data_IF_717702119438
#
_entry.id   IF_717702119438
#
_cell.length_a   1.000
_cell.length_b   1.000
_cell.length_c   1.000
_cell.angle_alpha   90.00
_cell.angle_beta   90.00
_cell.angle_gamma   90.00
#
_symmetry.space_group_name_H-M   'P 1'
#
loop_
_entity.id
_entity.type
_entity.pdbx_description
1 polymer ?
#
# COMPACT_ATOMS: atom_id res chain seq x y z
N UNK A 1 12.50 -107.96 -25.28
CA UNK A 1 12.88 -106.65 -25.92
C UNK A 1 13.70 -106.42 -26.69
N UNK A 2 13.35 -105.74 -27.80
CA UNK A 2 14.48 -105.29 -29.11
C UNK A 2 15.65 -104.39 -28.14
N UNK A 3 16.82 -104.54 -28.65
CA UNK A 3 17.76 -103.84 -27.97
C UNK A 3 17.99 -102.30 -28.86
N UNK A 4 17.22 -102.20 -29.93
CA UNK A 4 16.73 -101.05 -30.20
C UNK A 4 16.29 -100.06 -29.87
N UNK A 5 14.97 -100.96 -29.07
CA UNK A 5 14.04 -100.44 -28.77
C UNK A 5 14.46 -99.62 -27.10
N UNK A 6 15.14 -100.26 -26.65
CA UNK A 6 15.74 -100.04 -25.15
C UNK A 6 16.78 -98.68 -24.84
N UNK A 7 17.67 -98.71 -26.62
CA UNK A 7 18.43 -97.71 -26.89
C UNK A 7 17.60 -96.58 -27.57
N UNK A 8 16.49 -96.29 -27.91
CA UNK A 8 15.36 -95.45 -28.36
C UNK A 8 14.95 -94.49 -26.83
N UNK A 9 14.24 -95.52 -25.71
CA UNK A 9 13.89 -94.98 -24.84
C UNK A 9 14.81 -94.47 -23.89
N UNK A 10 16.48 -95.13 -23.45
CA UNK A 10 17.58 -94.42 -23.24
C UNK A 10 17.83 -92.99 -23.34
N UNK A 11 17.34 -93.01 -24.72
CA UNK A 11 18.27 -91.73 -25.38
C UNK A 11 16.87 -90.47 -25.35
N UNK A 12 15.43 -91.13 -24.90
CA UNK A 12 14.49 -89.99 -24.39
C UNK A 12 14.53 -89.36 -22.76
N UNK A 13 15.05 -90.62 -22.53
CA UNK A 13 15.31 -90.56 -20.89
C UNK A 13 16.73 -89.43 -20.32
N UNK A 14 17.78 -89.70 -21.17
CA UNK A 14 18.65 -88.93 -20.85
C UNK A 14 18.39 -87.40 -22.06
N UNK A 15 18.01 -87.51 -23.03
CA UNK A 15 17.41 -86.01 -23.76
C UNK A 15 16.76 -85.38 -23.68
N UNK A 16 15.50 -85.44 -22.83
CA UNK A 16 14.55 -84.85 -22.53
C UNK A 16 14.78 -83.99 -21.00
N UNK A 17 15.35 -84.86 -19.87
CA UNK A 17 15.74 -84.11 -19.05
C UNK A 17 16.46 -83.08 -18.82
N UNK A 18 17.89 -83.07 -20.24
CA UNK A 18 18.91 -82.67 -20.68
C UNK A 18 18.02 -81.30 -21.10
N UNK A 19 17.21 -81.59 -22.00
CA UNK A 19 16.36 -80.31 -22.96
C UNK A 19 16.03 -79.55 -22.08
N UNK A 20 15.11 -80.32 -21.07
CA UNK A 20 14.51 -79.14 -19.76
C UNK A 20 15.41 -78.38 -18.77
N UNK A 21 16.73 -79.04 -18.84
CA UNK A 21 17.82 -78.39 -17.99
C UNK A 21 18.27 -77.02 -19.24
N UNK A 22 18.44 -77.25 -20.03
CA UNK A 22 19.10 -76.19 -21.41
C UNK A 22 18.02 -75.05 -21.46
N UNK A 23 16.75 -75.70 -21.47
CA UNK A 23 15.29 -74.67 -21.88
C UNK A 23 15.51 -73.97 -20.52
N UNK A 24 15.78 -74.10 -19.15
CA UNK A 24 15.48 -73.37 -17.99
C UNK A 24 16.97 -72.80 -17.60
N UNK A 25 18.13 -73.69 -17.87
CA UNK A 25 19.13 -72.57 -18.23
C UNK A 25 19.04 -71.56 -19.24
N UNK A 26 18.52 -71.24 -20.28
CA UNK A 26 18.58 -70.41 -21.15
C UNK A 26 17.42 -69.28 -20.88
N UNK A 27 16.17 -69.67 -20.31
CA UNK A 27 15.18 -68.78 -20.00
C UNK A 27 14.59 -69.09 -19.23
N UNK A 28 15.30 -69.39 -17.82
CA UNK A 28 15.33 -69.16 -16.42
C UNK A 28 14.05 -69.37 -16.00
N UNK A 29 13.10 -68.00 -15.37
CA UNK A 29 11.37 -68.30 -14.87
C UNK A 29 11.03 -67.52 -16.35
N UNK A 30 11.53 -67.33 -17.06
CA UNK A 30 10.22 -67.20 -18.38
C UNK A 30 9.03 -68.13 -18.31
N UNK A 31 7.80 -67.29 -19.01
CA UNK A 31 6.86 -67.42 -19.17
C UNK A 31 7.30 -68.86 -20.69
N UNK A 32 7.83 -68.63 -21.50
CA UNK A 32 9.05 -69.52 -22.71
C UNK A 32 9.55 -70.73 -22.35
N UNK A 33 10.17 -70.71 -20.66
CA UNK A 33 10.79 -71.80 -20.26
C UNK A 33 9.62 -72.80 -19.82
N UNK A 34 8.30 -72.12 -18.98
CA UNK A 34 6.76 -72.72 -18.97
C UNK A 34 6.34 -73.72 -20.48
N UNK A 35 6.02 -72.67 -21.65
CA UNK A 35 5.76 -73.36 -22.44
C UNK A 35 6.50 -74.75 -22.91
N UNK A 36 7.99 -74.18 -22.83
CA UNK A 36 8.58 -74.99 -23.50
C UNK A 36 8.47 -76.77 -22.66
N UNK A 37 8.35 -76.40 -21.39
CA UNK A 37 8.34 -77.96 -20.65
C UNK A 37 6.94 -78.57 -20.61
N UNK A 38 5.67 -77.28 -21.20
CA UNK A 38 4.58 -78.48 -21.24
C UNK A 38 4.54 -79.19 -22.50
N UNK A 39 5.26 -78.41 -23.71
CA UNK A 39 5.33 -78.97 -25.30
C UNK A 39 6.04 -79.94 -25.01
N UNK A 40 7.61 -79.93 -24.64
CA UNK A 40 8.08 -81.10 -24.37
C UNK A 40 8.00 -82.30 -23.62
N UNK A 41 6.79 -81.93 -22.67
CA UNK A 41 6.29 -83.01 -21.66
C UNK A 41 5.50 -83.83 -22.32
N UNK A 42 4.26 -83.24 -23.26
CA UNK A 42 3.34 -83.51 -24.21
C UNK A 42 4.43 -84.35 -25.28
N UNK A 43 5.44 -83.95 -25.82
CA UNK A 43 6.34 -84.40 -27.21
C UNK A 43 6.43 -85.84 -26.34
N UNK A 44 7.19 -85.68 -25.39
CA UNK A 44 7.25 -86.78 -24.30
C UNK A 44 6.57 -88.09 -24.33
N UNK A 45 5.23 -87.73 -24.04
CA UNK A 45 4.44 -88.81 -23.85
C UNK A 45 3.87 -89.51 -24.98
N UNK A 46 3.80 -88.50 -26.10
CA UNK A 46 3.02 -89.45 -27.04
C UNK A 46 4.19 -90.16 -27.92
N UNK A 47 5.80 -89.83 -27.69
CA UNK A 47 6.67 -90.82 -28.21
C UNK A 47 6.61 -91.85 -27.34
N UNK A 48 6.43 -91.90 -25.92
CA UNK A 48 6.41 -93.02 -25.08
C UNK A 48 5.49 -94.09 -25.57
N UNK A 49 4.23 -93.25 -25.69
CA UNK A 49 3.04 -94.18 -26.35
C UNK A 49 3.13 -95.03 -27.48
N UNK A 50 3.51 -94.02 -28.32
CA UNK A 50 3.28 -94.58 -29.37
C UNK A 50 4.64 -95.89 -29.46
N UNK A 51 6.02 -95.49 -29.02
CA UNK A 51 6.67 -96.58 -28.93
C UNK A 51 6.47 -97.80 -28.20
N UNK A 52 5.70 -97.61 -27.24
CA UNK A 52 5.14 -98.84 -26.62
C UNK A 52 3.98 -99.68 -27.14
N UNK A 53 3.19 -99.16 -28.12
CA UNK A 53 2.02 -99.45 -28.77
C UNK A 53 3.44 -100.48 -30.02
N UNK A 54 4.37 -100.45 -30.82
CA UNK A 54 5.18 -100.94 -31.64
C UNK A 54 5.60 -101.83 -31.20
N UNK A 55 6.15 -101.68 -29.93
CA UNK A 55 6.57 -102.90 -29.16
C UNK A 55 5.69 -104.16 -28.74
N UNK A 56 4.18 -103.64 -28.25
CA UNK A 56 3.08 -104.75 -27.89
C UNK A 56 2.21 -105.36 -29.20
N UNK A 57 2.55 -104.60 -30.49
CA UNK A 57 1.62 -104.97 -31.43
C UNK A 57 0.04 -105.58 -31.26
N UNK A 58 0.54 -106.91 -31.04
CA UNK A 58 -0.87 -108.05 -30.40
C UNK A 58 -1.81 -107.49 -29.64
N UNK A 59 -0.99 -106.91 -28.66
CA UNK A 59 -1.84 -106.50 -26.88
C UNK A 59 -2.25 -105.73 -26.72
N UNK A 60 -1.89 -104.72 -27.50
CA UNK A 60 -1.65 -102.44 -27.62
C UNK A 60 -3.22 -102.41 -27.92
N UNK A 61 -3.97 -101.50 -27.17
CA UNK A 61 -5.30 -100.72 -27.32
C UNK A 61 -5.30 -100.03 -28.12
N UNK A 62 -4.82 -99.75 -29.44
CA UNK A 62 -4.70 -98.68 -30.12
C UNK A 62 -5.30 -97.77 -29.98
N UNK A 63 -7.00 -98.26 -30.17
CA UNK A 63 -7.58 -97.07 -30.06
C UNK A 63 -7.76 -96.08 -28.83
N UNK A 64 -7.63 -96.48 -28.07
CA UNK A 64 -7.88 -96.33 -26.14
C UNK A 64 -6.56 -95.69 -26.19
N UNK A 65 -5.36 -95.91 -26.11
CA UNK A 65 -4.28 -94.80 -26.33
C UNK A 65 -4.15 -93.77 -26.92
N UNK A 66 -4.75 -94.06 -28.33
CA UNK A 66 -5.05 -92.68 -29.14
C UNK A 66 -5.77 -91.36 -28.48
N UNK A 67 -6.81 -91.89 -28.14
CA UNK A 67 -7.66 -91.24 -27.20
C UNK A 67 -7.43 -90.58 -25.62
N UNK A 68 -6.53 -91.38 -25.07
CA UNK A 68 -5.21 -91.03 -24.19
C UNK A 68 -4.60 -90.15 -24.32
N UNK A 69 -3.60 -90.10 -25.39
CA UNK A 69 -2.90 -88.97 -26.28
C UNK A 69 -3.87 -87.68 -26.78
N UNK A 70 -4.77 -88.02 -27.31
CA UNK A 70 -5.71 -86.20 -27.47
C UNK A 70 -6.17 -85.94 -25.99
N UNK A 71 -6.64 -87.34 -25.42
CA UNK A 71 -7.16 -86.19 -23.54
C UNK A 71 -5.69 -85.42 -22.74
N UNK A 72 -4.76 -86.00 -22.78
CA UNK A 72 -2.97 -85.75 -22.54
C UNK A 72 -2.88 -84.32 -22.88
N UNK A 73 -3.33 -84.04 -24.59
CA UNK A 73 -2.56 -83.00 -25.19
C UNK A 73 -4.05 -81.63 -25.07
N UNK A 74 -5.15 -81.83 -24.94
CA UNK A 74 -5.82 -80.94 -24.36
C UNK A 74 -5.63 -80.82 -23.00
N UNK A 75 -5.32 -81.51 -22.12
CA UNK A 75 -5.01 -80.77 -21.14
C UNK A 75 -3.91 -80.39 -20.76
N UNK A 76 -2.99 -80.42 -21.39
CA UNK A 76 -1.51 -79.84 -21.25
C UNK A 76 -2.04 -78.24 -22.05
N UNK A 77 -2.28 -78.20 -23.07
CA UNK A 77 -2.74 -77.06 -23.57
C UNK A 77 -4.13 -76.30 -22.97
N UNK A 78 -4.98 -77.01 -22.22
CA UNK A 78 -5.97 -76.01 -21.10
C UNK A 78 -5.17 -75.48 -20.13
N UNK A 79 -4.23 -76.02 -19.49
CA UNK A 79 -3.30 -75.71 -18.43
C UNK A 79 -2.09 -74.68 -18.85
N UNK A 80 -1.72 -75.20 -20.38
CA UNK A 80 -0.72 -73.78 -20.84
C UNK A 80 -1.92 -72.19 -21.07
N UNK A 81 -2.98 -72.36 -21.33
CA UNK A 81 -3.51 -71.24 -21.54
C UNK A 81 -4.09 -70.78 -20.22
N UNK A 82 -4.77 -71.51 -19.28
CA UNK A 82 -4.73 -71.00 -17.72
C UNK A 82 -3.53 -70.28 -17.45
N UNK A 83 -2.78 -71.17 -17.09
CA UNK A 83 -0.93 -70.64 -16.69
C UNK A 83 -0.64 -69.57 -17.24
N UNK A 84 -1.07 -69.03 -18.88
CA UNK A 84 -0.02 -67.67 -18.91
C UNK A 84 -1.13 -67.01 -19.91
N UNK A 85 -2.02 -67.77 -21.27
CA UNK A 85 -3.13 -66.49 -21.62
C UNK A 85 -3.98 -65.65 -20.65
N UNK A 86 -4.61 -66.63 -19.77
CA UNK A 86 -5.35 -66.09 -18.95
C UNK A 86 -4.75 -64.72 -18.03
N UNK A 87 -3.62 -64.83 -17.57
CA UNK A 87 -3.09 -63.88 -16.41
C UNK A 87 -2.28 -62.60 -17.32
N UNK A 88 -2.04 -63.01 -18.83
CA UNK A 88 -1.64 -62.05 -19.69
C UNK A 88 -2.96 -60.63 -20.34
N UNK A 89 -4.14 -61.88 -20.72
CA UNK A 89 -5.09 -61.20 -20.67
C UNK A 89 -5.78 -60.19 -19.69
N UNK A 90 -5.95 -60.32 -18.51
CA UNK A 90 -6.30 -60.01 -17.17
C UNK A 90 -5.09 -58.54 -17.07
N UNK A 91 -3.60 -58.84 -17.41
CA UNK A 91 -3.00 -57.84 -17.48
C UNK A 91 -3.20 -56.97 -18.65
N UNK A 92 -3.37 -57.14 -19.56
CA UNK A 92 -3.76 -56.29 -20.82
C UNK A 92 -5.03 -55.82 -20.72
N UNK A 93 -6.09 -56.14 -20.07
CA UNK A 93 -7.42 -55.69 -19.96
C UNK A 93 -7.08 -54.44 -18.66
N UNK A 94 -6.37 -54.18 -18.16
CA UNK A 94 -6.37 -53.68 -16.37
C UNK A 94 -5.12 -52.62 -17.34
N UNK A 95 -4.53 -52.94 -18.15
CA UNK A 95 -3.71 -51.60 -19.41
C UNK A 95 -4.78 -50.76 -20.05
N UNK A 96 -5.81 -51.76 -20.32
CA UNK A 96 -6.95 -50.84 -21.12
C UNK A 96 -7.61 -50.32 -19.89
N UNK A 97 -8.36 -50.49 -19.16
CA UNK A 97 -8.87 -49.94 -18.46
C UNK A 97 -8.04 -48.43 -17.98
N UNK A 98 -6.37 -48.59 -17.63
CA UNK A 98 -6.02 -47.91 -17.65
C UNK A 98 -5.95 -46.40 -18.71
N UNK A 99 -5.57 -47.10 -20.31
CA UNK A 99 -5.91 -46.07 -21.08
C UNK A 99 -7.38 -45.15 -21.18
N UNK A 100 -8.28 -45.67 -21.47
CA UNK A 100 -9.57 -45.31 -20.74
C UNK A 100 -9.77 -44.61 -19.64
N UNK A 101 -8.81 -44.14 -18.60
CA UNK A 101 -8.51 -43.09 -17.65
C UNK A 101 -8.96 -44.03 -16.18
N UNK A 102 -9.43 -45.13 -16.20
CA UNK A 102 -9.63 -45.62 -15.15
C UNK A 102 -8.09 -46.10 -14.33
N UNK A 103 -8.19 -45.30 -13.31
CA UNK A 103 -6.72 -45.73 -12.14
C UNK A 103 -7.34 -46.35 -11.03
N UNK A 104 -8.56 -46.95 -11.16
CA UNK A 104 -8.62 -48.20 -9.99
C UNK A 104 -8.25 -49.24 -10.86
N UNK A 105 -6.88 -49.50 -10.15
CA UNK A 105 -6.16 -50.80 -10.55
C UNK A 105 -6.49 -51.92 -9.64
N UNK A 106 -6.98 -52.71 -9.08
CA UNK A 106 -7.01 -53.89 -8.46
C UNK A 106 -6.35 -54.88 -9.41
N UNK A 107 -5.19 -55.10 -9.54
CA UNK A 107 -4.44 -55.77 -10.20
C UNK A 107 -4.77 -57.63 -8.81
N UNK A 108 -4.61 -58.82 -9.41
CA UNK A 108 -4.91 -59.87 -8.64
C UNK A 108 -3.56 -60.17 -8.30
N UNK A 109 -3.48 -60.02 -6.52
CA UNK A 109 -2.85 -60.41 -6.02
C UNK A 109 -1.75 -61.79 -6.57
N UNK A 110 -2.43 -62.59 -7.29
CA UNK A 110 -1.90 -63.99 -6.88
C UNK A 110 -0.62 -63.98 -8.97
N UNK A 111 -0.69 -62.63 -9.39
CA UNK A 111 -0.13 -62.04 -10.72
C UNK A 111 1.15 -61.39 -10.15
N UNK A 112 0.84 -60.09 -9.11
CA UNK A 112 2.27 -59.74 -8.48
C UNK A 112 3.22 -60.74 -7.88
N UNK A 113 3.22 -62.04 -7.28
CA UNK A 113 3.74 -63.00 -6.66
C UNK A 113 4.31 -63.94 -7.98
N UNK A 114 4.22 -63.47 -9.23
CA UNK A 114 4.90 -64.15 -10.31
C UNK A 114 6.18 -64.08 -10.64
N UNK A 115 7.39 -64.49 -10.46
CA UNK A 115 8.84 -64.18 -10.74
C UNK A 115 8.86 -64.49 -12.10
N UNK A 116 8.04 -64.53 -12.95
CA UNK A 116 8.14 -64.52 -14.65
C UNK A 116 7.53 -62.94 -15.42
N UNK A 117 7.87 -62.52 -16.51
CA UNK A 117 7.49 -61.46 -17.41
C UNK A 117 5.89 -60.99 -17.05
N UNK A 118 5.21 -61.89 -16.53
CA UNK A 118 3.80 -61.80 -16.20
C UNK A 118 3.71 -60.94 -15.18
N UNK A 119 4.16 -61.21 -14.34
CA UNK A 119 4.64 -60.62 -12.72
C UNK A 119 5.59 -59.75 -12.81
N UNK A 120 6.32 -59.43 -13.41
CA UNK A 120 7.35 -57.69 -14.02
C UNK A 120 5.86 -57.00 -14.47
N UNK A 121 5.34 -57.72 -15.59
CA UNK A 121 4.66 -56.39 -16.80
C UNK A 121 3.37 -55.92 -15.15
N UNK A 122 2.94 -57.00 -14.40
CA UNK A 122 2.26 -56.85 -13.45
C UNK A 122 2.76 -55.48 -12.56
N UNK A 123 3.90 -55.49 -11.89
CA UNK A 123 4.33 -54.97 -11.49
C UNK A 123 4.47 -53.33 -11.91
N UNK A 124 4.87 -53.34 -12.75
CA UNK A 124 4.59 -52.16 -13.52
C UNK A 124 3.87 -51.51 -13.87
N UNK A 125 2.29 -52.33 -14.44
CA UNK A 125 1.64 -51.27 -14.15
C UNK A 125 0.73 -50.99 -13.32
N UNK A 126 0.80 -51.56 -12.01
CA UNK A 126 0.70 -50.70 -10.80
C UNK A 126 1.53 -49.83 -10.39
N UNK A 127 2.87 -49.78 -10.97
CA UNK A 127 4.07 -48.58 -10.58
C UNK A 127 3.49 -47.41 -11.71
N UNK A 128 3.08 -47.87 -12.41
CA UNK A 128 2.60 -46.81 -13.86
C UNK A 128 1.39 -45.95 -13.12
N UNK A 129 0.31 -46.83 -13.14
CA UNK A 129 -0.97 -46.53 -12.07
C UNK A 129 -0.36 -45.58 -11.34
N UNK A 130 0.58 -45.87 -10.20
CA UNK A 130 0.35 -45.50 -8.95
C UNK A 130 1.05 -43.85 -9.31
N UNK A 131 1.73 -44.00 -10.43
CA UNK A 131 2.36 -42.46 -11.10
C UNK A 131 1.51 -41.60 -11.35
N UNK A 132 0.38 -41.75 -12.09
CA UNK A 132 -0.46 -41.29 -12.92
C UNK A 132 -1.39 -40.69 -11.45
N UNK A 133 -2.10 -41.75 -11.09
CA UNK A 133 -2.56 -41.59 -9.79
C UNK A 133 -2.16 -39.74 -8.76
N UNK A 134 -0.85 -40.30 -8.73
CA UNK A 134 -0.20 -39.01 -8.06
C UNK A 134 -0.20 -37.44 -8.61
N UNK A 135 0.07 -37.48 -10.08
CA UNK A 135 0.41 -36.70 -10.82
C UNK A 135 -1.37 -36.21 -11.15
N UNK A 136 -1.91 -36.92 -11.37
CA UNK A 136 -3.56 -36.42 -11.33
C UNK A 136 -3.95 -35.83 -9.73
N UNK A 137 -3.63 -36.34 -8.84
CA UNK A 137 -3.93 -36.10 -7.89
C UNK A 137 -3.25 -34.46 -7.38
N UNK A 138 -2.35 -34.10 -7.61
CA UNK A 138 -1.27 -33.06 -7.42
C UNK A 138 -1.97 -31.58 -8.45
N UNK A 139 -2.07 -32.04 -9.49
CA UNK A 139 -2.88 -31.04 -10.67
C UNK A 139 -4.41 -31.00 -9.73
N UNK A 140 -5.64 -31.83 -9.60
CA UNK A 140 -7.03 -31.52 -8.97
C UNK A 140 -6.30 -30.85 -7.81
N UNK A 141 -5.38 -31.26 -6.92
CA UNK A 141 -5.00 -30.36 -5.53
C UNK A 141 -4.43 -28.93 -6.13
N UNK A 142 -3.77 -28.48 -7.49
CA UNK A 142 -3.22 -27.30 -7.71
C UNK A 142 -4.48 -26.43 -8.37
N UNK A 143 -5.36 -27.08 -9.03
CA UNK A 143 -6.36 -26.21 -9.56
C UNK A 143 -7.32 -25.73 -8.77
N UNK A 144 -7.66 -26.52 -7.56
CA UNK A 144 -8.79 -25.86 -6.94
C UNK A 144 -7.90 -25.10 -5.68
N UNK A 145 -6.66 -25.18 -5.73
CA UNK A 145 -5.70 -24.22 -5.32
C UNK A 145 -6.14 -22.63 -5.69
N UNK A 146 -5.72 -22.84 -7.25
CA UNK A 146 -5.95 -21.87 -8.40
C UNK A 146 -7.03 -21.14 -8.18
N UNK A 147 -8.37 -22.28 -8.39
CA UNK A 147 -9.42 -21.69 -8.14
C UNK A 147 -9.90 -21.02 -6.85
N UNK A 148 -9.58 -21.46 -5.65
CA UNK A 148 -9.05 -20.77 -4.20
C UNK A 148 -8.23 -18.94 -4.21
N UNK A 149 -7.37 -19.24 -4.89
CA UNK A 149 -6.28 -17.73 -5.20
C UNK A 149 -7.42 -16.82 -6.24
N UNK A 150 -7.78 -17.52 -7.48
CA UNK A 150 -8.71 -16.56 -8.02
C UNK A 150 -9.75 -15.37 -7.17
N UNK A 151 -10.62 -16.10 -6.34
CA UNK A 151 -11.96 -16.00 -5.33
C UNK A 151 -11.13 -14.52 -4.67
N UNK A 152 -10.04 -15.15 -3.88
CA UNK A 152 -9.27 -13.93 -2.83
C UNK A 152 -9.07 -12.53 -3.87
N UNK A 153 -8.03 -13.06 -5.09
CA UNK A 153 -7.70 -12.04 -5.54
C UNK A 153 -8.81 -11.19 -6.05
N UNK A 154 -10.09 -11.46 -6.56
CA UNK A 154 -11.16 -11.09 -7.17
C UNK A 154 -11.57 -10.12 -6.01
N UNK A 155 -11.87 -10.78 -4.73
CA UNK A 155 -12.25 -10.07 -3.40
C UNK A 155 -11.39 -8.59 -2.61
N UNK A 156 -9.85 -9.27 -2.91
CA UNK A 156 -8.95 -8.02 -2.72
C UNK A 156 -9.39 -7.15 -4.26
N UNK A 157 -9.37 -7.04 -4.89
CA UNK A 157 -9.24 -6.24 -6.21
C UNK A 157 -11.30 -5.53 -5.75
N UNK A 158 -11.94 -6.12 -5.48
CA UNK A 158 -13.44 -5.61 -5.24
C UNK A 158 -13.33 -4.58 -3.86
N UNK A 159 -12.08 -4.66 -3.18
CA UNK A 159 -12.24 -4.09 -2.11
C UNK A 159 -11.33 -2.85 -2.14
N UNK A 160 -9.91 -3.14 -2.94
CA UNK A 160 -9.37 -2.05 -3.72
C UNK A 160 -10.06 -1.29 -4.36
N UNK A 161 -10.78 -1.21 -5.18
CA UNK A 161 -11.82 -0.64 -5.86
C UNK A 161 -12.82 0.30 -5.19
N UNK A 162 -13.20 -0.28 -4.10
CA UNK A 162 -14.09 0.30 -3.25
C UNK A 162 -13.20 1.44 -2.45
N UNK A 163 -12.16 1.08 -1.66
CA UNK A 163 -11.70 2.07 -0.77
C UNK A 163 -10.64 2.79 -2.22
N UNK A 164 -10.29 2.56 -3.57
CA UNK A 164 -9.92 3.95 -3.91
C UNK A 164 -11.20 5.11 -5.02
N UNK A 165 -12.43 4.35 -4.04
CA UNK A 165 -13.73 5.20 -4.47
C UNK A 165 -13.98 6.14 -3.25
N UNK A 166 -13.16 5.65 -2.47
CA UNK A 166 -13.85 6.48 -0.83
C UNK A 166 -13.09 7.48 -0.72
N UNK A 167 -11.72 7.05 -1.54
CA UNK A 167 -10.42 8.11 -1.67
C UNK A 167 -10.77 9.15 -2.17
N UNK A 168 -11.03 9.20 -3.68
CA UNK A 168 -11.45 9.31 -4.31
C UNK A 168 -12.96 10.35 -3.83
N UNK A 169 -13.72 10.32 -2.93
CA UNK A 169 -14.46 10.96 -2.21
C UNK A 169 -13.44 12.44 -1.60
N UNK A 170 -12.97 11.76 -0.41
CA UNK A 170 -12.12 12.42 -0.12
C UNK A 170 -10.86 13.82 -0.18
N UNK A 171 -10.65 13.38 -1.47
CA UNK A 171 -10.01 13.91 -2.48
C UNK A 171 -10.77 14.86 -3.08
N UNK A 172 -12.07 15.37 -3.10
CA UNK A 172 -12.82 16.22 -3.68
C UNK A 172 -13.07 17.21 -2.26
N UNK A 173 -13.21 16.78 -1.52
CA UNK A 173 -13.31 17.23 0.09
C UNK A 173 -12.16 18.16 -0.05
N UNK A 174 -11.03 17.47 0.21
CA UNK A 174 -9.51 18.11 0.17
C UNK A 174 -9.35 19.63 -0.94
N UNK A 175 -9.89 18.84 -2.09
CA UNK A 175 -10.15 19.69 -3.28
C UNK A 175 -10.79 21.27 -2.79
N UNK A 176 -11.86 21.01 -2.33
CA UNK A 176 -12.76 22.17 -2.42
C UNK A 176 -12.44 22.91 -1.21
N UNK A 177 -11.78 22.23 0.18
CA UNK A 177 -11.02 23.27 1.16
C UNK A 177 -9.73 23.67 0.84
N UNK A 178 -9.08 23.36 -0.13
CA UNK A 178 -8.18 24.40 -0.95
C UNK A 178 -9.00 24.98 -1.38
N UNK A 179 -9.81 25.17 -2.19
CA UNK A 179 -10.24 26.00 -3.10
C UNK A 179 -10.65 27.65 -2.11
N UNK A 180 -10.84 27.35 -0.97
CA UNK A 180 -11.38 27.73 0.22
C UNK A 180 -10.30 28.47 0.57
N UNK A 181 -9.37 27.72 1.21
CA UNK A 181 -8.04 28.18 1.69
C UNK A 181 -7.55 29.00 0.98
N UNK A 182 -7.27 29.49 -0.64
CA UNK A 182 -6.77 30.38 -1.82
C UNK A 182 -7.21 31.14 -1.26
N UNK A 183 -8.94 31.14 -1.31
CA UNK A 183 -9.97 32.62 -1.68
C UNK A 183 -9.46 33.33 -0.08
N UNK A 184 -9.18 32.31 1.17
CA UNK A 184 -8.92 32.78 2.28
C UNK A 184 -7.48 33.86 2.70
N UNK A 185 -6.60 33.28 1.98
CA UNK A 185 -5.40 33.59 1.86
C UNK A 185 -5.67 34.61 0.48
N UNK A 186 -6.36 35.06 -0.17
CA UNK A 186 -6.20 36.31 -1.04
C UNK A 186 -7.18 37.21 0.13
N UNK A 187 -7.65 36.69 0.62
CA UNK A 187 -8.46 37.91 1.93
C UNK A 187 -7.10 38.15 2.69
N UNK A 188 -6.92 37.60 3.11
CA UNK A 188 -5.77 37.86 4.29
C UNK A 188 -4.38 38.56 3.64
N UNK A 189 -4.19 38.62 2.25
CA UNK A 189 -3.01 39.72 1.95
C UNK A 189 -3.79 40.69 1.45
N UNK A 190 -4.81 41.00 0.75
CA UNK A 190 -5.50 42.08 0.63
C UNK A 190 -5.86 43.05 2.30
N UNK A 191 -6.47 42.17 3.24
CA UNK A 191 -6.59 43.01 4.30
C UNK A 191 -4.77 43.27 5.18
N UNK A 192 -3.90 42.77 5.11
CA UNK A 192 -2.52 42.99 5.61
C UNK A 192 -2.58 44.15 4.34
N UNK A 193 -2.29 44.36 3.09
CA UNK A 193 -2.37 45.78 2.29
C UNK A 193 -2.73 46.68 2.82
N UNK A 194 -4.35 47.16 2.58
CA UNK A 194 -4.99 47.58 3.36
C UNK A 194 -4.56 48.32 5.08
N UNK A 195 -4.34 47.22 5.67
CA UNK A 195 -3.78 47.48 7.17
C UNK A 195 -2.11 48.50 7.14
N UNK A 196 -1.93 47.87 6.30
CA UNK A 196 0.15 48.55 5.88
C UNK A 196 -0.52 49.99 5.43
N UNK A 197 -1.55 50.43 4.33
CA UNK A 197 -1.63 51.85 4.12
C UNK A 197 -2.36 52.77 5.49
N UNK A 198 -3.16 51.82 6.41
CA UNK A 198 -3.79 52.77 7.54
C UNK A 198 -2.08 52.80 8.63
N UNK A 199 -1.66 51.90 8.88
CA UNK A 199 -0.63 52.11 9.70
C UNK A 199 0.31 53.31 9.47
N UNK A 200 0.48 53.25 7.62
CA UNK A 200 1.27 54.33 6.91
C UNK A 200 0.82 55.85 7.47
N UNK A 201 -0.35 55.98 7.19
CA UNK A 201 -0.94 57.17 7.47
C UNK A 201 -1.07 57.75 8.86
N UNK A 202 -1.52 56.28 9.82
CA UNK A 202 -1.28 56.94 11.10
C UNK A 202 -0.16 57.41 11.53
N UNK A 203 0.75 57.22 11.05
CA UNK A 203 2.31 57.25 11.21
C UNK A 203 2.94 58.93 10.70
N UNK A 204 1.91 59.40 9.87
CA UNK A 204 2.04 60.68 8.81
C UNK A 204 1.08 61.55 9.90
N UNK A 205 -0.07 60.91 10.57
CA UNK A 205 -0.61 61.75 11.78
C UNK A 205 -0.26 62.19 12.75
N UNK A 206 0.52 61.18 12.93
CA UNK A 206 1.26 61.12 14.53
C UNK A 206 2.50 61.83 14.02
N UNK A 207 2.96 61.72 13.49
CA UNK A 207 4.35 63.02 13.12
C UNK A 207 3.99 64.50 12.58
N UNK A 208 2.93 64.41 12.11
CA UNK A 208 1.86 65.30 11.60
C UNK A 208 1.94 66.83 13.31
N UNK A 209 1.28 65.44 13.96
CA UNK A 209 0.41 66.12 15.39
C UNK A 209 2.16 66.43 16.41
N UNK A 210 3.16 65.47 16.60
CA UNK A 210 4.42 65.60 17.14
C UNK A 210 4.93 67.18 16.56
N UNK A 211 5.01 67.84 15.74
CA UNK A 211 5.22 68.99 14.60
C UNK A 211 4.44 70.06 15.36
N UNK A 212 3.08 69.92 15.38
CA UNK A 212 2.78 70.75 15.79
C UNK A 212 2.43 70.90 17.76
N UNK A 213 2.18 70.06 18.57
CA UNK A 213 2.91 69.95 19.81
C UNK A 213 3.87 70.42 19.91
N UNK A 214 5.30 70.57 19.37
CA UNK A 214 6.55 70.92 19.48
C UNK A 214 6.07 72.29 18.97
N UNK A 215 5.63 73.05 17.87
CA UNK A 215 5.35 74.36 17.62
C UNK A 215 4.09 74.93 19.26
N UNK A 216 3.35 74.20 19.88
CA UNK A 216 2.47 74.94 21.08
C UNK A 216 3.50 75.30 22.24
N UNK A 217 4.79 74.59 22.32
CA UNK A 217 5.22 74.30 23.36
C UNK A 217 6.29 75.77 22.72
N UNK A 218 7.03 75.69 21.74
CA UNK A 218 7.59 77.12 21.58
C UNK A 218 7.14 78.42 21.81
N UNK A 219 5.61 77.94 21.36
CA UNK A 219 4.59 79.15 21.37
C UNK A 219 4.42 80.06 23.14
N UNK A 220 4.45 78.52 23.70
CA UNK A 220 3.95 78.90 25.06
C UNK A 220 5.11 78.88 25.64
N UNK A 221 6.59 78.75 25.63
CA UNK A 221 7.68 79.43 26.17
C UNK A 221 8.09 81.06 25.83
N UNK A 222 7.46 81.35 24.49
CA UNK A 222 7.44 82.43 24.06
C UNK A 222 6.48 83.74 24.79
N UNK A 223 5.99 83.12 25.07
CA UNK A 223 4.42 83.40 26.00
C UNK A 223 5.26 83.68 27.38
N UNK A 224 5.63 82.90 27.82
CA UNK A 224 6.08 83.13 29.42
C UNK A 224 7.23 84.51 29.65
N UNK A 225 8.20 84.10 28.48
CA UNK A 225 9.51 84.89 27.86
C UNK A 225 8.99 86.63 27.82
N UNK A 226 7.79 86.85 27.24
CA UNK A 226 7.15 88.08 27.12
C UNK A 226 6.31 88.84 28.22
N UNK A 227 5.87 87.65 29.29
CA UNK A 227 5.35 87.97 30.43
C UNK A 227 6.25 88.63 31.23
N UNK A 228 6.91 87.89 31.33
CA UNK A 228 8.44 88.33 32.06
C UNK A 228 8.90 89.65 32.40
N UNK A 229 8.62 90.22 30.78
CA UNK A 229 9.56 91.28 30.49
C UNK A 229 7.86 92.10 31.29
N UNK A 230 6.96 91.89 30.65
CA UNK A 230 5.95 92.62 31.38
C UNK A 230 5.70 92.80 32.90
N UNK A 231 6.29 91.68 33.66
CA UNK A 231 6.34 91.52 35.28
C UNK A 231 7.25 92.81 35.40
N UNK A 232 8.73 92.60 35.16
CA UNK A 232 9.52 93.48 34.92
C UNK A 232 9.24 94.70 34.87
N UNK A 233 8.39 95.29 33.83
CA UNK A 233 8.34 96.84 33.59
C UNK A 233 7.04 97.03 34.88
N UNK A 234 5.93 96.18 35.40
CA UNK A 234 4.89 96.22 36.18
C UNK A 234 6.09 96.65 37.53
N UNK A 235 6.83 96.03 38.01
CA UNK A 235 7.97 96.41 39.02
C UNK A 235 8.43 97.53 39.12
N UNK A 236 9.08 97.88 38.15
CA UNK A 236 9.74 99.28 37.53
C UNK A 236 8.56 100.34 37.83
N UNK A 237 7.36 100.37 37.36
CA UNK A 237 6.15 100.95 37.54
C UNK A 237 6.00 100.96 39.31
N UNK A 238 5.87 100.07 39.61
CA UNK A 238 5.56 100.13 40.81
C UNK A 238 6.24 101.01 41.93
N UNK A 239 7.60 100.77 41.48
CA UNK A 239 8.71 101.62 42.03
C UNK A 239 8.69 103.15 42.04
N UNK A 240 8.62 103.70 40.10
CA UNK A 240 8.35 104.73 39.81
C UNK A 240 6.87 105.54 40.50
N UNK A 241 6.24 104.70 41.03
CA UNK A 241 4.82 105.14 42.12
C UNK A 241 5.20 105.29 43.32
N UNK A 242 5.73 104.56 43.53
CA UNK A 242 6.01 104.77 45.10
C UNK A 242 7.03 105.86 45.03
N UNK A 243 8.39 105.69 44.11
CA UNK A 243 8.98 107.23 44.14
C UNK A 243 8.17 108.55 44.14
N UNK A 244 7.33 108.52 43.27
CA UNK A 244 5.89 109.92 42.88
C UNK A 244 5.42 110.12 44.41
N UNK A 245 4.72 108.85 45.03
CA UNK A 245 4.04 109.02 46.36
C UNK A 245 4.99 109.81 47.51
N UNK A 246 5.98 109.82 47.26
CA UNK A 246 6.80 110.26 48.51
C UNK A 246 7.19 111.32 48.30
N UNK A 247 7.24 111.77 46.96
CA UNK A 247 7.76 113.54 46.33
C UNK A 247 6.44 114.15 46.50
N UNK A 248 5.31 113.80 46.11
CA UNK A 248 4.14 114.22 46.57
C UNK A 248 3.99 114.47 48.32
N UNK A 249 4.17 113.66 49.04
CA UNK A 249 3.65 113.54 50.44
C UNK A 249 5.06 114.65 51.12
N UNK A 250 6.00 114.87 50.33
CA UNK A 250 7.14 115.71 50.39
C UNK A 250 6.56 117.02 50.11
N UNK A 251 5.70 117.51 49.00
CA UNK A 251 5.36 118.96 48.58
C UNK A 251 3.95 119.11 49.52
N UNK A 252 3.91 118.50 50.43
CA UNK A 252 2.62 119.06 51.50
C UNK A 252 1.38 119.12 50.28
N UNK A 253 0.72 120.12 50.78
CA UNK A 253 -0.61 120.70 50.39
C UNK A 253 -0.85 121.07 48.92
N UNK A 254 0.59 121.06 48.28
CA UNK A 254 0.59 120.90 46.41
C UNK A 254 0.26 119.52 45.96
N UNK A 255 0.89 118.71 46.56
CA UNK A 255 0.99 117.40 46.11
C UNK A 255 0.03 116.58 46.02
N UNK A 256 -1.25 116.57 46.89
CA UNK A 256 -2.29 115.83 46.88
C UNK A 256 -3.22 115.04 46.17
N UNK A 257 -3.28 116.16 44.65
CA UNK A 257 -3.57 115.90 43.60
C UNK A 257 -2.47 114.12 42.74
N UNK A 258 -1.19 114.82 42.93
CA UNK A 258 -0.31 113.80 42.45
C UNK A 258 -0.10 112.11 43.52
N UNK A 259 -0.24 112.74 44.69
CA UNK A 259 -0.48 111.20 45.81
C UNK A 259 -1.41 110.50 45.30
N UNK A 260 -2.38 111.19 44.48
CA UNK A 260 -3.82 110.01 44.53
C UNK A 260 -3.53 109.86 43.17
N UNK A 261 -2.67 110.32 42.28
CA UNK A 261 -2.66 109.28 40.68
C UNK A 261 -1.29 108.41 41.49
N UNK A 262 -0.40 108.96 42.12
CA UNK A 262 0.14 107.79 42.37
C UNK A 262 0.18 106.63 43.00
N UNK A 263 -0.55 106.78 43.69
CA UNK A 263 -1.26 105.51 44.29
C UNK A 263 -2.43 104.64 43.31
N UNK A 264 -2.95 105.27 42.44
CA UNK A 264 -3.89 104.58 41.53
C UNK A 264 -2.76 103.84 40.85
N UNK A 265 -1.46 104.43 40.22
CA UNK A 265 -0.77 103.86 39.15
C UNK A 265 0.08 102.84 40.01
N UNK A 266 0.46 102.73 41.27
CA UNK A 266 1.16 101.81 42.17
C UNK A 266 -0.49 100.66 42.32
N UNK A 267 -1.19 100.51 42.49
CA UNK A 267 -2.84 100.00 42.58
C UNK A 267 -2.65 99.11 41.15
N UNK A 268 -2.36 99.90 40.31
CA UNK A 268 -2.00 99.17 38.65
C UNK A 268 -1.23 98.51 38.54
N UNK A 269 -0.19 99.01 38.64
CA UNK A 269 0.96 98.13 38.31
C UNK A 269 1.00 96.99 39.42
N UNK A 270 0.87 96.57 40.81
CA UNK A 270 0.38 95.36 41.50
C UNK A 270 -0.61 94.56 40.91
N UNK A 271 -1.88 95.38 40.64
CA UNK A 271 -2.77 94.52 39.41
C UNK A 271 -1.98 93.33 38.09
N UNK A 272 -1.37 94.12 37.61
CA UNK A 272 -0.52 93.99 36.21
C UNK A 272 0.26 92.89 36.60
N UNK A 273 0.86 93.29 37.57
CA UNK A 273 1.89 91.89 38.19
C UNK A 273 1.31 90.64 38.64
N UNK A 274 0.00 90.70 39.07
CA UNK A 274 -0.72 88.97 40.07
C UNK A 274 -0.65 88.99 38.61
N UNK A 275 -2.18 89.62 37.57
CA UNK A 275 -2.16 89.06 36.33
C UNK A 275 -1.17 88.66 35.21
N UNK A 276 0.39 88.89 35.08
CA UNK A 276 1.28 88.63 34.35
C UNK A 276 1.87 87.05 35.28
N UNK A 277 2.26 86.94 36.45
CA UNK A 277 2.47 86.02 37.34
C UNK A 277 1.29 84.93 37.18
N UNK A 278 0.05 84.98 37.27
CA UNK A 278 -0.89 84.10 36.90
C UNK A 278 -0.85 83.44 35.30
N UNK A 279 -0.16 84.25 34.36
CA UNK A 279 0.03 84.27 32.77
C UNK A 279 1.55 83.15 32.59
N UNK A 280 1.91 83.58 33.63
CA UNK A 280 3.80 83.04 33.79
C UNK A 280 3.18 81.28 34.41
N UNK A 281 2.15 81.17 35.40
CA UNK A 281 2.01 79.80 35.52
C UNK A 281 0.97 79.00 34.88
N UNK A 282 0.64 79.35 34.02
CA UNK A 282 -0.39 79.25 33.03
C UNK A 282 0.45 78.41 31.67
N UNK A 283 1.32 79.58 31.07
CA UNK A 283 2.18 79.29 30.68
C UNK A 283 3.09 78.02 30.67
N UNK A 284 3.89 78.48 31.75
CA UNK A 284 4.36 76.90 32.24
C UNK A 284 3.51 75.47 32.63
N UNK A 285 2.78 75.63 32.86
CA UNK A 285 2.08 74.57 32.74
C UNK A 285 1.72 74.04 31.09
N UNK A 286 1.30 75.22 30.96
CA UNK A 286 1.01 74.77 29.34
C UNK A 286 2.38 73.57 28.33
N UNK A 287 3.50 74.55 28.74
CA UNK A 287 4.70 73.84 28.35
C UNK A 287 5.16 72.44 28.87
N UNK A 288 4.82 72.05 30.04
CA UNK A 288 4.72 70.68 30.75
C UNK A 288 3.65 70.04 29.93
N UNK A 289 2.81 70.47 29.82
CA UNK A 289 1.30 69.50 28.97
C UNK A 289 2.09 68.97 27.45
N UNK A 290 2.72 70.18 27.15
CA UNK A 290 3.11 70.08 25.31
C UNK A 290 3.73 68.88 25.54
N UNK A 291 5.31 69.14 26.62
CA UNK A 291 6.51 67.94 26.51
C UNK A 291 6.21 66.92 27.25
N UNK A 292 4.89 66.33 27.49
CA UNK A 292 4.27 65.34 27.87
C UNK A 292 3.70 64.74 26.89
N UNK A 293 3.00 65.18 26.28
CA UNK A 293 2.30 65.04 24.58
C UNK A 293 2.97 64.71 23.62
N UNK A 294 4.41 65.44 23.45
CA UNK A 294 5.51 65.24 22.85
C UNK A 294 6.12 63.40 23.27
N UNK A 295 6.24 63.72 24.08
CA UNK A 295 7.17 62.24 24.53
C UNK A 295 6.20 61.24 24.67
N UNK A 296 4.65 61.40 24.20
CA UNK A 296 3.84 60.32 24.13
C UNK A 296 3.78 59.72 22.88
N UNK A 297 3.65 61.18 21.86
CA UNK A 297 3.84 60.65 20.41
C UNK A 297 4.96 59.85 20.18
N UNK A 298 6.22 60.61 20.24
CA UNK A 298 7.43 60.20 20.28
C UNK A 298 7.88 58.65 20.22
N UNK A 299 6.78 58.03 21.49
CA UNK A 299 6.84 56.59 21.87
C UNK A 299 5.75 55.79 20.90
N UNK A 300 4.77 56.86 20.67
CA UNK A 300 3.77 55.61 19.84
C UNK A 300 4.43 55.44 18.13
N UNK A 301 5.02 56.27 17.84
CA UNK A 301 5.87 56.22 16.38
C UNK A 301 6.45 55.27 16.17
N UNK A 302 7.50 54.93 17.10
CA UNK A 302 7.97 52.97 17.05
C UNK A 302 6.78 52.03 17.22
N UNK A 303 6.11 52.10 17.87
CA UNK A 303 5.36 51.33 17.86
C UNK A 303 4.45 50.97 16.26
N UNK A 304 3.93 51.91 16.07
CA UNK A 304 3.79 52.28 14.49
C UNK A 304 3.64 51.47 13.44
N UNK A 305 5.66 51.78 13.41
CA UNK A 305 6.47 51.01 12.66
C UNK A 305 6.48 50.12 12.54
N UNK A 306 6.49 49.45 14.10
CA UNK A 306 6.26 48.01 14.28
C UNK A 306 5.30 47.44 13.74
N UNK A 307 4.25 48.13 14.11
CA UNK A 307 2.63 47.18 13.38
C UNK A 307 2.68 47.58 11.86
N UNK A 308 3.55 48.11 11.57
CA UNK A 308 3.46 48.37 9.55
C UNK A 308 4.23 46.88 9.15
N UNK A 309 5.57 47.03 9.73
CA UNK A 309 6.99 45.73 9.55
C UNK A 309 6.09 44.55 9.81
N UNK A 310 5.22 44.53 10.68
CA UNK A 310 4.40 43.22 11.25
C UNK A 310 3.45 42.73 10.21
N UNK A 311 2.87 43.55 9.77
CA UNK A 311 1.77 43.64 9.03
C UNK A 311 2.31 43.14 7.13
N UNK A 312 3.64 44.14 7.14
CA UNK A 312 4.13 43.63 5.35
C UNK A 312 5.13 41.68 5.88
N UNK A 313 5.44 41.43 7.18
CA UNK A 313 5.51 40.58 7.08
C UNK A 313 4.26 39.16 6.81
N UNK A 314 2.86 39.64 7.38
CA UNK A 314 1.83 39.21 6.67
C UNK A 314 1.71 38.59 5.85
N UNK A 315 1.86 39.95 4.68
CA UNK A 315 1.40 39.65 3.31
C UNK A 315 2.70 39.04 2.50
N UNK A 316 4.14 39.00 3.10
CA UNK A 316 4.80 37.76 2.77
C UNK A 316 4.59 36.48 3.03
N UNK A 317 4.17 36.23 4.38
CA UNK A 317 3.83 35.16 4.20
C UNK A 317 2.40 34.35 3.98
N UNK A 318 1.59 35.09 3.81
CA UNK A 318 0.66 35.24 2.89
C UNK A 318 0.62 34.99 1.41
N UNK A 319 1.71 35.34 0.79
CA UNK A 319 2.28 35.16 -0.58
C UNK A 319 2.78 33.91 -0.88
N UNK A 320 3.22 33.10 0.57
CA UNK A 320 4.19 32.13 0.56
C UNK A 320 3.17 30.89 0.66
N UNK A 321 1.98 31.26 1.25
CA UNK A 321 0.95 30.22 1.75
C UNK A 321 0.30 29.51 0.67
N UNK A 322 0.12 30.92 -0.47
CA UNK A 322 -0.25 30.46 -1.64
C UNK A 322 0.19 29.64 -2.73
N UNK A 323 1.50 29.85 -2.33
CA UNK A 323 2.35 29.35 -3.59
C UNK A 323 2.38 27.37 -2.52
N UNK A 324 2.43 27.76 -1.46
CA UNK A 324 2.49 26.45 -0.93
C UNK A 324 0.82 25.28 -1.19
N UNK A 325 -0.76 26.33 -0.93
CA UNK A 325 -1.42 25.89 -1.18
C UNK A 325 -1.81 25.39 -2.77
N UNK A 326 -1.15 26.13 -3.66
CA UNK A 326 -1.00 25.60 -5.37
C UNK A 326 -0.48 24.40 -5.29
N UNK A 327 0.64 24.24 -4.99
CA UNK A 327 1.42 23.10 -5.08
C UNK A 327 0.93 22.03 -4.32
N UNK A 328 0.20 21.67 -2.78
CA UNK A 328 -0.60 20.51 -2.47
C UNK A 328 -1.95 20.60 -3.38
N UNK A 329 -2.33 21.70 -3.94
CA UNK A 329 -3.22 21.48 -5.29
C UNK A 329 -3.07 20.49 -5.83
N UNK A 330 -1.56 20.98 -6.52
CA UNK A 330 -1.22 19.97 -8.30
C UNK A 330 -1.12 19.01 -7.09
N UNK A 331 -0.57 18.50 -6.19
CA UNK A 331 -0.33 17.22 -5.13
C UNK A 331 -1.60 16.05 -5.05
N UNK A 332 -2.39 16.90 -4.77
CA UNK A 332 -4.39 16.35 -4.82
C UNK A 332 -4.31 15.70 -6.27
N UNK A 333 -4.12 16.50 -6.79
CA UNK A 333 -4.41 16.26 -8.51
C UNK A 333 -3.39 14.89 -9.31
N UNK A 334 -2.15 14.89 -8.29
CA UNK A 334 -1.63 13.93 -8.73
C UNK A 334 -1.89 12.28 -7.87
N UNK A 335 -2.56 12.60 -6.66
CA UNK A 335 -3.30 11.27 -6.22
C UNK A 335 -4.39 11.15 -6.70
N UNK A 336 -5.42 12.17 -7.24
CA UNK A 336 -6.62 11.52 -7.67
C UNK A 336 -6.03 10.60 -9.11
N UNK A 337 -4.95 11.72 -9.60
CA UNK A 337 -4.88 10.55 -11.07
C UNK A 337 -4.05 9.21 -10.60
N UNK A 338 -3.86 8.96 -9.48
CA UNK A 338 -3.23 7.82 -8.95
C UNK A 338 -4.13 6.80 -8.56
N UNK A 339 -4.83 7.42 -7.91
CA UNK A 339 -6.75 6.76 -7.13
C UNK A 339 -7.15 6.22 -8.59
N UNK A 340 -7.36 6.66 -9.57
CA UNK A 340 -8.33 6.05 -11.26
C UNK A 340 -6.74 5.26 -11.80
N UNK A 341 -6.24 5.16 -11.42
CA UNK A 341 -5.46 4.10 -12.14
C UNK A 341 -5.26 3.08 -10.88
N UNK A 342 -5.31 3.26 -9.79
CA UNK A 342 -5.79 1.80 -8.74
C UNK A 342 -7.23 1.21 -9.41
N UNK A 343 -8.48 1.90 -9.24
CA UNK A 343 -9.21 1.17 -9.80
C UNK A 343 -9.16 0.87 -11.12
N UNK A 344 -8.48 1.28 -12.15
CA UNK A 344 -8.74 0.25 -13.23
C UNK A 344 -7.64 -0.84 -13.33
N UNK A 345 -6.66 -0.67 -12.20
CA UNK A 345 -5.66 -2.06 -11.76
C UNK A 345 -6.81 -3.11 -10.80
N UNK A 346 -7.67 -2.77 -9.90
CA UNK A 346 -8.84 -3.04 -9.49
C UNK A 346 -9.50 -4.22 -10.47
N UNK A 347 -9.91 -3.40 -11.67
CA UNK A 347 -10.74 -4.25 -12.50
C UNK A 347 -10.21 -5.19 -13.52
N UNK A 348 -9.05 -4.75 -13.43
CA UNK A 348 -8.00 -5.55 -14.76
C UNK A 348 -8.16 -6.96 -13.66
N UNK A 349 -7.33 -6.77 -12.13
CA UNK A 349 -6.67 -8.04 -11.26
C UNK A 349 -8.44 -8.65 -11.33
N UNK A 350 -9.47 -8.06 -11.15
CA UNK A 350 -10.99 -8.91 -11.49
C UNK A 350 -11.34 -9.77 -12.62
N UNK A 351 -10.70 -8.86 -13.51
CA UNK A 351 -10.89 -10.42 -14.87
C UNK A 351 -9.71 -10.98 -14.92
N UNK A 352 -8.34 -10.58 -14.39
CA UNK A 352 -7.59 -11.63 -14.79
C UNK A 352 -8.01 -13.26 -14.28
N UNK A 353 -8.80 -12.51 -12.37
CA UNK A 353 -8.80 -13.78 -11.65
C UNK A 353 -10.25 -14.43 -11.78
N UNK A 354 -10.69 -14.15 -12.93
CA UNK A 354 -11.94 -14.78 -13.53
C UNK A 354 -11.33 -15.63 -14.68
N UNK A 355 -10.36 -14.78 -15.16
CA UNK A 355 -9.63 -16.22 -15.97
C UNK A 355 -8.70 -17.11 -15.62
N UNK A 356 -8.25 -16.74 -14.52
CA UNK A 356 -7.35 -17.69 -13.64
C UNK A 356 -8.45 -18.82 -13.35
N UNK A 357 -9.31 -18.41 -12.57
CA UNK A 357 -10.64 -19.36 -12.05
C UNK A 357 -11.22 -20.49 -13.66
N UNK A 358 -11.43 -19.56 -14.38
CA UNK A 358 -11.83 -20.62 -16.01
C UNK A 358 -11.12 -21.38 -16.03
N UNK A 359 -9.57 -21.25 -16.63
CA UNK A 359 -8.78 -21.70 -16.52
C UNK A 359 -8.34 -23.49 -15.37
N UNK A 360 -9.08 -22.83 -14.57
CA UNK A 360 -9.15 -24.17 -12.88
C UNK A 360 -9.75 -25.17 -13.63
N UNK A 361 -11.33 -24.18 -14.02
CA UNK A 361 -12.32 -25.00 -14.06
C UNK A 361 -11.86 -25.72 -14.95
N UNK A 362 -11.40 -25.78 -16.39
CA UNK A 362 -10.87 -26.35 -17.58
C UNK A 362 -10.13 -27.88 -17.24
N UNK A 363 -9.18 -27.00 -16.20
CA UNK A 363 -8.20 -28.33 -15.48
C UNK A 363 -8.73 -29.01 -14.88
N UNK A 364 -10.03 -28.89 -14.24
CA UNK A 364 -10.57 -30.02 -13.48
C UNK A 364 -11.27 -30.40 -14.21
N UNK A 365 -12.41 -30.06 -15.16
CA UNK A 365 -13.02 -30.49 -16.34
C UNK A 365 -12.16 -31.80 -17.10
N UNK A 366 -11.00 -31.49 -17.56
CA UNK A 366 -9.75 -32.76 -18.15
C UNK A 366 -10.14 -33.65 -17.56
N UNK A 367 -9.75 -33.30 -16.00
CA UNK A 367 -8.96 -34.57 -14.90
C UNK A 367 -10.22 -35.35 -14.93
N UNK A 368 -11.45 -34.50 -14.89
CA UNK A 368 -12.94 -36.12 -14.56
C UNK A 368 -12.76 -37.21 -15.49
N UNK A 369 -12.30 -36.93 -16.59
CA UNK A 369 -12.07 -38.44 -17.25
C UNK A 369 -11.15 -39.21 -17.27
N UNK A 370 -10.49 -38.35 -16.01
CA UNK A 370 -9.24 -40.19 -14.92
C UNK A 370 -10.69 -40.59 -13.95
N UNK A 371 -10.97 -41.88 -13.75
CA UNK A 371 -11.48 -42.17 -12.65
C UNK A 371 -10.83 -42.83 -11.68
N UNK A 372 -10.51 -42.24 -10.18
CA UNK A 372 -9.04 -42.38 -9.27
C UNK A 372 -10.01 -43.16 -8.20
#
# INVERSE_FOLDING_TARGET
MDPLFLKAILSLVIGIPVGMALIKLVFKTSIFANISIFWMANLLFVIINTRIGGQFADSYPYPLVFLLNIGVSILLVSMSYIFITKPIKNVIEKLKCLSEGDLDSNILPENLKRKNEIGELSRINVEITKAFTQVISEINTSANKITSIGKDVNQTSTTLSDASQNQADSLRDISASMEEMMTRIEYNTKDAIEAEQVANEAHKAVREGNDSAVKALTAMRDIAEKIKIITDIAFQTNILALNAAVEAARAGEHGKGFAVVAAEVRRLSERSQTAANEIIKMSNRGTILSEEAIKMLDKTLPLINTTASNIQKISVSSQEQRNDASQMNSSVQGINASTQKNVSIALSMANESNELNEQAENLLEKIQYFKM
#
